data_IF_747078610157
#
_entry.id   IF_747078610157
#
_cell.length_a   1.000
_cell.length_b   1.000
_cell.length_c   1.000
_cell.angle_alpha   90.00
_cell.angle_beta   90.00
_cell.angle_gamma   90.00
#
_symmetry.space_group_name_H-M   'P 1'
#
loop_
_entity.id
_entity.type
_entity.pdbx_description
1 polymer ?
#
# COMPACT_ATOMS: atom_id res chain seq x y z
N UNK A 1 -4.85 -32.86 3.38
CA UNK A 1 -5.52 -31.90 3.95
C UNK A 1 -4.95 -30.59 2.85
N UNK A 2 -6.17 -29.87 2.03
CA UNK A 2 -5.51 -29.06 1.38
C UNK A 2 -5.58 -27.91 2.04
N UNK A 3 -4.63 -26.84 2.01
CA UNK A 3 -4.20 -25.67 2.69
C UNK A 3 -5.64 -24.86 2.71
N UNK A 4 -5.67 -24.12 4.01
CA UNK A 4 -7.31 -23.76 3.68
C UNK A 4 -6.39 -22.32 3.79
N UNK A 5 -7.10 -22.21 2.44
CA UNK A 5 -6.70 -20.76 2.11
C UNK A 5 -7.38 -19.63 2.77
N UNK A 6 -7.74 -18.87 3.41
CA UNK A 6 -8.23 -18.27 4.26
C UNK A 6 -8.07 -16.32 3.96
N UNK A 7 -9.10 -16.17 3.19
CA UNK A 7 -9.43 -15.08 2.64
C UNK A 7 -8.96 -14.29 4.04
N UNK A 8 -7.89 -12.62 3.78
CA UNK A 8 -8.04 -11.62 4.96
C UNK A 8 -9.24 -10.60 4.11
N UNK A 9 -9.20 -9.83 3.86
CA UNK A 9 -10.69 -9.39 3.20
C UNK A 9 -11.65 -9.67 2.12
N UNK A 10 -12.58 -9.53 2.52
CA UNK A 10 -13.84 -9.78 1.73
C UNK A 10 -14.48 -9.00 1.38
N UNK A 11 -14.69 -8.07 -0.68
CA UNK A 11 -14.92 -6.73 -0.35
C UNK A 11 -16.46 -6.86 -0.01
N UNK A 12 -17.52 -7.75 -0.65
CA UNK A 12 -18.73 -7.92 0.07
C UNK A 12 -18.98 -8.24 1.29
N UNK A 13 -18.39 -7.86 2.25
CA UNK A 13 -18.38 -8.32 3.80
C UNK A 13 -18.29 -6.86 4.68
N UNK A 14 -16.81 -5.91 3.54
CA UNK A 14 -16.80 -4.96 4.17
C UNK A 14 -17.35 -3.96 4.56
N UNK A 15 -17.33 -3.34 5.84
CA UNK A 15 -17.87 -1.70 6.07
C UNK A 15 -17.46 -0.83 5.39
N UNK A 16 -17.06 -0.64 4.30
CA UNK A 16 -16.23 0.89 3.75
C UNK A 16 -16.77 0.79 2.42
N UNK A 17 -17.57 1.65 1.82
CA UNK A 17 -17.77 1.55 0.91
C UNK A 17 -16.85 1.64 -0.17
N UNK A 18 -15.87 2.24 -0.03
CA UNK A 18 -14.58 2.88 -0.97
C UNK A 18 -13.94 1.02 -1.58
N UNK A 19 -14.16 0.00 -0.98
CA UNK A 19 -13.70 -1.17 -1.24
C UNK A 19 -14.51 -2.31 -1.37
N UNK A 20 -15.79 -1.94 -1.87
CA UNK A 20 -16.97 -2.75 -1.96
C UNK A 20 -16.78 -3.23 -3.64
N UNK A 21 -16.05 -2.42 -4.66
CA UNK A 21 -15.66 -2.79 -6.31
C UNK A 21 -14.16 -4.00 -6.04
N UNK A 22 -13.43 -4.00 -5.11
CA UNK A 22 -12.65 -4.85 -4.87
C UNK A 22 -11.65 -4.67 -4.09
N UNK A 23 -10.43 -5.79 -3.83
CA UNK A 23 -9.16 -5.40 -3.14
C UNK A 23 -8.24 -5.77 -3.66
N UNK A 24 -6.78 -5.22 -3.69
CA UNK A 24 -5.47 -5.83 -4.36
C UNK A 24 -4.37 -5.54 -4.01
N UNK A 25 -3.33 -6.35 -4.53
CA UNK A 25 -2.07 -6.04 -4.35
C UNK A 25 -1.88 -6.38 -2.79
N UNK A 26 -1.95 -6.60 -2.27
CA UNK A 26 -1.93 -7.11 -0.35
C UNK A 26 -0.30 -6.67 0.00
N UNK A 27 0.47 -6.11 0.56
CA UNK A 27 1.61 -5.42 0.75
C UNK A 27 1.70 -5.63 2.21
N UNK A 28 2.84 -6.55 3.50
CA UNK A 28 3.31 -6.29 4.80
C UNK A 28 4.11 -5.10 4.65
N UNK A 29 4.42 -4.18 5.77
CA UNK A 29 4.81 -3.58 6.99
C UNK A 29 5.12 -3.43 7.63
N UNK A 30 6.55 -3.62 8.75
CA UNK A 30 6.64 -4.20 9.98
C UNK A 30 6.95 -2.93 10.25
N UNK A 31 7.18 -1.64 11.29
CA UNK A 31 7.19 -0.65 12.19
C UNK A 31 7.99 -1.32 13.52
N UNK A 32 9.36 -1.52 13.18
CA UNK A 32 10.17 -2.20 14.13
C UNK A 32 10.03 -1.28 15.20
N UNK A 33 10.11 0.12 15.25
CA UNK A 33 10.28 1.33 16.32
C UNK A 33 8.56 1.08 17.28
N UNK A 34 7.42 0.34 16.57
CA UNK A 34 6.53 0.42 17.61
C UNK A 34 5.85 -0.67 17.72
N UNK A 35 6.66 -2.25 17.25
CA UNK A 35 6.56 -3.17 17.25
C UNK A 35 4.69 -4.03 16.65
N UNK A 36 4.83 -3.05 15.26
CA UNK A 36 3.38 -2.88 14.49
C UNK A 36 3.51 -3.95 13.66
N UNK A 37 2.65 -4.09 13.19
CA UNK A 37 2.18 -4.47 11.57
C UNK A 37 1.17 -3.51 10.90
N UNK A 38 1.61 -3.31 9.64
CA UNK A 38 0.58 -2.43 8.98
C UNK A 38 0.28 -3.26 7.19
N UNK A 39 -1.12 -3.26 6.83
CA UNK A 39 -1.32 -4.19 6.16
C UNK A 39 -1.76 -3.08 4.93
N UNK A 40 -0.69 -2.66 3.82
CA UNK A 40 -0.75 -1.92 2.72
C UNK A 40 -1.60 -2.48 1.69
N UNK A 41 -2.74 -2.08 1.08
CA UNK A 41 -3.15 -2.59 -0.58
C UNK A 41 -4.36 -1.53 -0.97
N UNK A 42 -4.23 -2.00 -2.33
CA UNK A 42 -5.36 -0.90 -2.97
C UNK A 42 -6.75 -1.58 -2.92
N UNK A 43 -7.88 -0.67 -3.02
CA UNK A 43 -9.36 -0.33 -3.13
C UNK A 43 -10.09 0.00 -4.13
N UNK A 44 -10.90 -0.62 -4.51
CA UNK A 44 -11.72 0.55 -5.50
C UNK A 44 -13.33 -0.43 -5.30
N UNK A 45 -13.71 1.04 -5.47
CA UNK A 45 -15.88 0.76 -5.31
C UNK A 45 -16.61 0.91 -7.07
N UNK A 46 -15.52 1.06 -7.73
CA UNK A 46 -15.79 0.88 -9.29
C UNK A 46 -15.76 -0.21 -9.83
N UNK A 47 -17.24 -0.67 -11.01
CA UNK A 47 -17.02 -2.26 -11.40
C UNK A 47 -15.46 -2.74 -12.08
N UNK A 48 -14.99 -1.44 -12.44
CA UNK A 48 -13.97 -1.93 -13.71
C UNK A 48 -12.92 -1.53 -12.88
N UNK A 49 -12.43 -1.38 -11.99
CA UNK A 49 -10.99 -1.79 -11.01
C UNK A 49 -10.23 -0.43 -11.30
N UNK A 50 -10.48 1.06 -12.28
CA UNK A 50 -9.60 1.66 -13.11
C UNK A 50 -9.11 2.64 -11.90
N UNK A 51 -10.26 2.97 -11.03
CA UNK A 51 -9.74 4.12 -10.30
C UNK A 51 -9.29 3.51 -8.64
N UNK A 52 -8.44 2.62 -8.86
CA UNK A 52 -8.19 2.30 -7.17
C UNK A 52 -7.53 3.22 -6.45
N UNK A 53 -7.01 3.34 -5.10
CA UNK A 53 -7.31 4.17 -3.99
C UNK A 53 -5.95 3.03 -3.22
N UNK A 54 -4.68 3.71 -2.96
CA UNK A 54 -3.91 2.67 -1.35
C UNK A 54 -4.55 3.21 -0.27
N UNK A 55 -4.59 2.00 0.23
CA UNK A 55 -5.44 2.02 1.48
C UNK A 55 -4.11 1.42 2.87
N UNK A 56 -4.00 1.94 4.21
CA UNK A 56 -3.05 1.38 4.96
C UNK A 56 -3.94 0.64 6.37
N UNK A 57 -4.00 -0.40 7.27
CA UNK A 57 -4.30 -0.43 8.06
C UNK A 57 -3.93 -1.24 9.39
N UNK A 58 -3.86 -1.20 10.74
CA UNK A 58 -3.64 -2.16 11.43
C UNK A 58 -3.59 -3.74 11.36
N UNK A 59 -2.95 -4.83 11.22
CA UNK A 59 -2.84 -6.12 11.11
C UNK A 59 -2.17 -6.46 11.80
N UNK A 60 -2.67 -8.01 12.50
CA UNK A 60 -1.71 -8.83 13.64
C UNK A 60 -1.20 -10.01 12.94
N UNK A 61 -0.61 -10.70 13.97
CA UNK A 61 0.52 -11.77 13.55
C UNK A 61 -0.67 -13.31 12.77
N UNK A 62 -2.20 -12.89 13.35
CA UNK A 62 -2.94 -14.06 12.71
C UNK A 62 -3.98 -13.12 11.33
N UNK A 63 -3.46 -12.40 10.89
CA UNK A 63 -3.81 -11.85 9.52
C UNK A 63 -5.21 -11.18 9.95
N UNK A 64 -5.62 -11.04 11.21
CA UNK A 64 -6.84 -9.85 11.45
C UNK A 64 -6.76 -8.40 10.89
N UNK A 65 -7.02 -8.04 10.14
CA UNK A 65 -7.29 -6.60 9.73
C UNK A 65 -8.22 -5.50 10.62
N UNK A 66 -7.84 -4.53 11.31
CA UNK A 66 -8.13 -3.39 11.91
C UNK A 66 -8.48 -2.58 11.48
N UNK A 67 -9.72 -2.87 10.42
CA UNK A 67 -10.80 -1.76 9.71
C UNK A 67 -10.74 -0.25 10.95
N UNK A 68 -11.15 -0.12 12.26
CA UNK A 68 -10.97 1.59 12.79
C UNK A 68 -9.44 1.71 12.52
N UNK A 69 -8.95 1.38 12.63
CA UNK A 69 -7.88 1.98 12.23
C UNK A 69 -7.02 2.57 10.35
N UNK A 70 -8.41 2.42 9.68
CA UNK A 70 -7.67 2.36 8.04
C UNK A 70 -7.94 4.01 7.94
N UNK A 71 -6.84 4.07 7.05
CA UNK A 71 -6.68 5.13 6.30
C UNK A 71 -6.21 4.98 4.71
N UNK A 72 -6.94 5.80 3.98
CA UNK A 72 -6.77 6.38 2.57
C UNK A 72 -5.54 7.41 2.69
N UNK A 73 -4.42 6.22 2.09
CA UNK A 73 -3.14 7.34 1.77
C UNK A 73 -2.82 7.99 0.04
N UNK A 74 -3.34 7.00 -0.52
CA UNK A 74 -3.02 7.41 -1.65
C UNK A 74 -4.51 7.40 -2.57
N UNK A 75 -5.14 8.49 -2.64
CA UNK A 75 -6.74 8.97 -3.69
C UNK A 75 -6.51 8.71 -4.82
N UNK A 76 -7.63 8.05 -5.91
CA UNK A 76 -7.32 8.03 -7.26
C UNK A 76 -6.93 8.97 -7.60
N UNK A 77 -7.56 10.27 -7.28
CA UNK A 77 -6.83 11.46 -8.24
C UNK A 77 -5.80 12.23 -7.60
N UNK A 78 -4.91 11.61 -6.76
CA UNK A 78 -3.56 12.06 -6.69
C UNK A 78 -2.63 11.04 -6.78
N UNK A 79 -1.45 11.64 -7.46
CA UNK A 79 -0.98 13.11 -7.02
C UNK A 79 -1.35 13.75 -8.23
N UNK A 80 -2.07 13.15 -9.39
CA UNK A 80 -2.82 14.09 -10.32
C UNK A 80 -4.01 13.14 -10.94
N UNK A 81 -4.86 14.03 -11.21
CA UNK A 81 -6.16 13.13 -12.41
C UNK A 81 -5.58 11.67 -13.11
N UNK A 82 -5.66 10.64 -12.97
CA UNK A 82 -5.71 9.75 -14.13
C UNK A 82 -6.36 8.53 -14.74
N UNK A 83 -6.88 8.05 -15.64
CA UNK A 83 -7.25 7.05 -15.83
C UNK A 83 -7.40 5.36 -15.43
N UNK A 84 -6.28 5.26 -14.89
CA UNK A 84 -6.07 3.87 -14.30
C UNK A 84 -4.95 4.29 -13.05
N UNK A 85 -5.10 4.19 -12.22
CA UNK A 85 -4.69 5.03 -10.92
C UNK A 85 -4.27 3.77 -9.97
N UNK A 86 -3.09 4.10 -9.14
CA UNK A 86 -2.63 3.30 -7.39
C UNK A 86 -2.72 1.72 -8.06
N UNK A 87 -2.20 1.04 -9.33
CA UNK A 87 -2.35 0.10 -9.34
C UNK A 87 -1.80 -1.11 -8.59
N UNK A 88 -0.57 -0.84 -8.28
CA UNK A 88 -0.06 -1.59 -7.06
C UNK A 88 0.39 -0.91 -5.46
N UNK A 89 0.07 -1.06 -4.74
CA UNK A 89 1.01 -0.10 -3.28
C UNK A 89 1.51 -1.21 -2.90
N UNK A 90 2.98 -0.95 -2.48
CA UNK A 90 4.10 -1.32 -1.33
C UNK A 90 4.68 -0.38 -0.56
N UNK A 91 5.36 -0.92 0.65
CA UNK A 91 6.18 -0.06 1.46
C UNK A 91 7.28 -1.05 2.15
N UNK A 92 8.12 0.26 2.60
CA UNK A 92 8.98 0.11 3.46
C UNK A 92 8.66 0.66 4.58
N UNK A 93 9.46 0.69 5.48
CA UNK A 93 9.51 1.05 6.91
C UNK A 93 11.21 1.88 7.12
N UNK A 94 11.12 2.76 7.41
CA UNK A 94 12.73 3.56 7.14
C UNK A 94 12.89 4.05 9.26
N UNK A 95 13.27 3.40 9.56
CA UNK A 95 13.53 3.16 10.97
C UNK A 95 14.22 4.66 11.55
N UNK A 96 15.27 4.82 10.57
CA UNK A 96 15.79 5.86 10.78
C UNK A 96 15.31 7.38 11.10
N UNK A 97 14.62 7.80 10.22
CA UNK A 97 13.99 8.54 10.43
C UNK A 97 12.42 8.38 10.62
N UNK A 98 11.84 7.51 11.01
CA UNK A 98 10.61 7.34 11.91
C UNK A 98 9.50 7.96 10.64
N UNK A 99 9.88 6.93 9.20
CA UNK A 99 9.11 7.50 8.18
C UNK A 99 8.35 5.89 7.37
N UNK A 100 7.55 6.07 6.65
CA UNK A 100 7.18 4.67 5.62
C UNK A 100 7.22 5.06 4.37
N UNK A 101 8.34 4.69 3.49
CA UNK A 101 7.98 5.00 1.78
C UNK A 101 7.50 3.56 1.14
N UNK A 102 6.80 4.70 0.50
CA UNK A 102 5.76 3.80 -0.52
C UNK A 102 6.12 3.77 -1.57
N UNK A 103 5.78 3.03 -2.77
CA UNK A 103 5.53 3.16 -4.28
C UNK A 103 4.76 2.45 -4.51
N UNK A 104 4.24 3.26 -5.71
CA UNK A 104 2.86 3.51 -6.29
C UNK A 104 2.79 3.33 -7.73
N UNK A 105 2.03 2.97 -8.89
CA UNK A 105 2.26 3.11 -10.20
C UNK A 105 0.84 3.77 -10.55
N UNK A 106 0.94 5.12 -10.94
CA UNK A 106 -0.43 6.24 -10.94
C UNK A 106 -0.34 6.83 -12.34
N UNK A 107 -1.50 6.10 -13.35
CA UNK A 107 -1.55 6.51 -14.68
C UNK A 107 -0.01 6.06 -15.34
N UNK A 108 0.77 6.55 -16.27
CA UNK A 108 1.98 5.74 -16.87
C UNK A 108 3.14 5.98 -15.68
N UNK A 109 3.38 6.38 -14.69
CA UNK A 109 4.71 6.65 -14.05
C UNK A 109 4.42 5.96 -12.56
N UNK A 110 5.96 5.58 -11.71
CA UNK A 110 5.88 5.10 -10.92
C UNK A 110 6.26 6.50 -10.09
N UNK A 111 5.53 6.04 -8.81
CA UNK A 111 6.18 7.28 -7.83
C UNK A 111 6.47 6.39 -6.61
N UNK A 112 7.73 7.44 -5.62
CA UNK A 112 7.66 7.24 -4.14
C UNK A 112 7.39 8.02 -3.46
N UNK A 113 6.52 7.71 -2.43
CA UNK A 113 5.30 8.91 -1.31
C UNK A 113 6.02 8.48 -0.26
N UNK A 114 6.36 9.29 0.96
CA UNK A 114 7.28 9.11 1.87
C UNK A 114 6.14 9.61 3.14
N UNK A 115 5.31 9.30 3.76
CA UNK A 115 4.72 9.33 5.08
C UNK A 115 5.79 9.38 6.50
N UNK A 116 4.85 10.39 7.44
CA UNK A 116 5.77 10.08 8.94
C UNK A 116 4.99 8.72 9.27
N UNK A 117 5.35 8.25 10.48
CA UNK A 117 4.75 7.34 11.48
C UNK A 117 3.51 7.64 11.42
N UNK A 118 2.54 9.02 11.62
CA UNK A 118 1.38 8.49 12.25
C UNK A 118 0.30 8.50 10.22
N UNK A 119 1.11 8.00 9.17
CA UNK A 119 0.58 8.00 7.82
C UNK A 119 0.54 8.83 6.61
N UNK A 120 0.83 10.10 7.52
CA UNK A 120 0.39 11.61 6.90
C UNK A 120 1.35 12.08 5.92
N UNK A 121 0.93 12.82 4.53
CA UNK A 121 2.15 12.55 3.53
C UNK A 121 2.88 13.92 4.02
N UNK A 122 4.48 13.42 3.48
CA UNK A 122 5.39 14.67 3.87
C UNK A 122 6.24 14.89 2.66
N UNK A 123 6.09 14.22 1.48
CA UNK A 123 6.34 14.36 -0.03
C UNK A 123 6.18 13.31 -1.06
N UNK A 124 6.41 13.37 -2.14
CA UNK A 124 6.59 12.32 -2.99
C UNK A 124 7.40 13.00 -4.40
N UNK A 125 7.85 11.87 -5.11
CA UNK A 125 8.37 12.09 -6.28
C UNK A 125 8.19 10.72 -7.69
N UNK A 126 8.39 11.33 -8.67
CA UNK A 126 8.24 10.23 -9.87
C UNK A 126 9.41 9.71 -9.66
N UNK A 127 10.04 8.32 -9.70
CA UNK A 127 10.84 7.40 -9.63
C UNK A 127 11.20 6.90 -11.28
N UNK A 128 9.76 6.56 -11.97
CA UNK A 128 10.24 6.00 -13.36
C UNK A 128 9.11 6.91 -13.81
N UNK A 129 10.09 7.70 -14.91
CA UNK A 129 8.42 8.07 -16.51
C UNK A 129 8.18 7.20 -17.15
N UNK A 130 6.62 6.92 -17.93
CA UNK A 130 6.27 6.02 -18.22
C UNK A 130 6.56 4.65 -18.06
N UNK A 131 6.40 4.15 -16.76
CA UNK A 131 6.58 3.12 -16.46
C UNK A 131 5.60 2.10 -17.40
N UNK A 132 4.44 2.34 -17.39
CA UNK A 132 3.18 1.61 -18.18
C UNK A 132 3.12 -0.29 -18.36
N UNK A 133 3.47 -0.39 -16.66
CA UNK A 133 3.48 -1.60 -16.10
C UNK A 133 2.09 -1.85 -15.05
N UNK A 134 1.74 -3.19 -15.10
CA UNK A 134 0.85 -4.06 -14.06
C UNK A 134 2.08 -4.73 -12.98
N UNK A 135 2.84 -3.81 -12.31
CA UNK A 135 3.16 -4.92 -11.29
C UNK A 135 3.69 -4.38 -9.52
N UNK A 136 3.53 -2.38 -9.52
CA UNK A 136 4.36 -1.70 -8.45
C UNK A 136 5.55 -1.28 -8.78
N UNK A 137 6.31 -0.89 -7.95
CA UNK A 137 8.05 -0.57 -8.78
C UNK A 137 8.49 -1.41 -6.99
N UNK A 138 9.31 -2.81 -7.01
CA UNK A 138 9.85 -3.16 -5.79
C UNK A 138 11.04 -2.35 -5.56
N UNK A 139 10.80 -1.77 -4.56
CA UNK A 139 12.16 -1.24 -3.75
C UNK A 139 12.74 -2.30 -3.20
N UNK A 140 13.74 -2.46 -3.80
CA UNK A 140 14.92 -3.29 -2.42
C UNK A 140 15.19 -2.53 -1.31
N UNK A 141 15.17 -2.33 -0.47
CA UNK A 141 15.55 -1.92 1.05
C UNK A 141 16.71 -2.39 1.03
N UNK A 142 17.73 -1.50 -0.13
CA UNK A 142 19.09 -1.35 0.42
C UNK A 142 19.68 -0.25 1.48
N UNK A 143 19.83 -1.02 2.83
CA UNK A 143 20.06 -0.48 3.88
C UNK A 143 19.96 -1.02 5.26
N UNK A 144 19.67 -2.06 5.60
CA UNK A 144 19.66 -3.25 6.82
C UNK A 144 20.43 -4.20 6.65
N UNK A 145 21.67 -4.07 6.16
CA UNK A 145 22.72 -4.80 5.90
C UNK A 145 24.02 -4.46 5.88
N UNK A 146 24.14 -4.26 7.12
CA UNK A 146 25.91 -3.35 6.85
C UNK A 146 26.42 -5.27 6.50
N UNK A 147 27.48 -4.60 5.78
CA UNK A 147 28.56 -5.46 5.58
C UNK A 147 28.24 -7.14 6.43
N UNK A 148 27.79 -7.78 6.29
CA UNK A 148 27.56 -9.31 7.12
C UNK A 148 29.18 -9.74 7.15
N UNK A 149 30.01 -9.65 7.60
CA UNK A 149 31.72 -9.89 7.42
C UNK A 149 31.77 -11.02 6.91
#
# INVERSE_FOLDING_TARGET
MAPLIRPVLVPSRLPVGDLRGGVGTPYMVYDVRRDRYWLLFTGWSDPTGLKREGFVAPVDEGLNVDLSGLRKILPSTFPEPAEYTNNAVRGLYNEARDEFYVTSTHGKDAYIFVFDHEWVLKGYKVLVGGFNKDSGFPIRPTGAYGNIR
#
